data_IF_514766959071
#
_entry.id   IF_514766959071
#
_cell.length_a   1.000
_cell.length_b   1.000
_cell.length_c   1.000
_cell.angle_alpha   90.00
_cell.angle_beta   90.00
_cell.angle_gamma   90.00
#
_symmetry.space_group_name_H-M   'P 1'
#
loop_
_entity.id
_entity.type
_entity.pdbx_description
1 polymer ?
#
# COMPACT_ATOMS: atom_id res chain seq x y z
N UNK A 1 -7.47 -1.02 3.92
CA UNK A 1 -6.52 -0.92 3.00
C UNK A 1 -6.27 -2.51 3.42
N UNK A 2 -6.51 -3.18 2.34
CA UNK A 2 -6.78 -4.57 2.55
C UNK A 2 -5.26 -5.83 2.16
N UNK A 3 -4.46 -6.81 2.83
CA UNK A 3 -3.33 -7.45 1.90
C UNK A 3 -3.83 -8.54 2.04
N UNK A 4 -3.08 -9.03 1.16
CA UNK A 4 -3.44 -10.75 0.63
C UNK A 4 -1.98 -11.89 0.25
N UNK A 5 -1.78 -12.87 1.14
CA UNK A 5 -0.77 -13.41 0.95
C UNK A 5 -0.67 -14.22 -0.50
N UNK A 6 0.32 -13.69 -1.61
CA UNK A 6 1.30 -13.83 -2.35
C UNK A 6 1.89 -15.09 -2.49
N UNK A 7 2.76 -15.02 -1.68
CA UNK A 7 3.46 -16.27 -1.72
C UNK A 7 4.03 -16.14 0.39
N UNK A 8 5.10 -17.06 0.98
CA UNK A 8 5.35 -16.76 2.00
C UNK A 8 6.29 -16.13 2.81
N UNK A 9 6.35 -14.92 1.59
CA UNK A 9 7.61 -13.35 2.10
C UNK A 9 7.24 -12.83 1.37
N UNK A 10 5.97 -12.57 0.64
CA UNK A 10 5.17 -11.73 -0.34
C UNK A 10 4.06 -11.48 -0.09
N UNK A 11 3.54 -10.23 0.15
CA UNK A 11 2.16 -9.68 0.30
C UNK A 11 1.14 -8.79 -0.49
N UNK A 12 0.18 -8.88 -1.54
CA UNK A 12 -0.20 -8.20 -2.24
C UNK A 12 -1.04 -7.07 -1.32
N UNK A 13 -1.44 -5.90 -2.07
CA UNK A 13 -1.95 -4.72 -1.11
C UNK A 13 -2.50 -4.63 -1.89
N UNK A 14 -4.18 -3.43 -2.16
CA UNK A 14 -4.95 -3.28 -2.56
C UNK A 14 -5.62 -2.22 -1.85
N UNK A 15 -6.03 -0.90 -1.71
CA UNK A 15 -6.51 0.44 -1.31
C UNK A 15 -7.71 0.79 -2.13
N UNK A 16 -8.63 0.68 -1.37
CA UNK A 16 -9.86 1.59 -1.81
C UNK A 16 -10.17 2.29 -0.97
N UNK A 17 -10.56 3.83 -1.53
CA UNK A 17 -11.04 4.78 -0.50
C UNK A 17 -11.81 6.29 -1.12
N UNK A 18 -12.57 6.83 -0.17
CA UNK A 18 -12.68 8.56 -1.05
C UNK A 18 -12.45 9.39 -0.12
N UNK A 19 -11.20 10.29 -0.90
CA UNK A 19 -11.04 11.33 -0.63
C UNK A 19 -12.35 12.27 -0.37
N UNK A 20 -12.81 12.85 0.93
CA UNK A 20 -13.55 14.01 1.28
C UNK A 20 -12.85 15.48 1.66
N UNK A 21 -12.37 16.10 0.69
CA UNK A 21 -12.13 17.70 1.06
C UNK A 21 -12.13 18.76 -0.54
N UNK A 22 -11.38 19.04 -0.42
CA UNK A 22 -11.14 20.29 -2.00
C UNK A 22 -11.68 19.77 -3.34
N UNK A 23 -11.10 18.27 -3.56
CA UNK A 23 -11.28 17.17 -4.85
C UNK A 23 -11.96 15.95 -4.21
N UNK A 24 -13.14 16.29 -4.46
CA UNK A 24 -14.07 15.04 -4.16
C UNK A 24 -14.20 14.00 -5.20
N UNK A 25 -13.33 12.84 -4.33
CA UNK A 25 -12.76 11.67 -5.57
C UNK A 25 -12.44 10.14 -4.88
N UNK A 26 -12.66 9.37 -6.04
CA UNK A 26 -12.35 8.14 -5.94
C UNK A 26 -10.68 7.98 -5.16
N UNK A 27 -10.23 7.19 -4.16
CA UNK A 27 -9.01 6.69 -4.17
C UNK A 27 -8.49 5.27 -4.79
N UNK A 28 -8.01 5.05 -5.37
CA UNK A 28 -7.28 3.65 -5.56
C UNK A 28 -5.69 3.38 -5.46
N UNK A 29 -5.51 2.28 -5.55
CA UNK A 29 -4.26 2.02 -4.93
C UNK A 29 -4.13 0.04 -5.09
N UNK A 30 -2.73 -0.04 -5.48
CA UNK A 30 -2.12 -1.48 -5.41
C UNK A 30 -0.55 -1.67 -4.93
N UNK A 31 -0.48 -2.36 -4.40
CA UNK A 31 1.08 -2.65 -3.77
C UNK A 31 1.38 -4.12 -3.89
N UNK A 32 3.01 -4.23 -3.43
CA UNK A 32 3.41 -5.65 -2.37
C UNK A 32 4.14 -4.81 -1.03
N UNK A 33 4.50 -6.08 -0.53
CA UNK A 33 4.76 -6.17 0.66
C UNK A 33 5.86 -7.36 0.41
N UNK A 34 7.01 -7.32 1.42
CA UNK A 34 8.09 -8.10 1.30
C UNK A 34 8.68 -8.19 2.36
N UNK A 35 8.68 -9.45 3.11
CA UNK A 35 9.24 -9.79 4.33
C UNK A 35 10.70 -10.38 4.36
N UNK A 36 11.94 -9.66 5.05
CA UNK A 36 13.01 -10.09 4.78
C UNK A 36 13.09 -11.07 5.71
N UNK A 37 12.54 -10.21 7.01
CA UNK A 37 12.79 -11.54 8.19
C UNK A 37 11.55 -11.30 8.58
N UNK A 38 11.36 -11.88 10.33
CA UNK A 38 9.98 -11.90 11.18
C UNK A 38 10.07 -10.14 11.94
N UNK A 39 11.07 -9.71 11.67
CA UNK A 39 11.08 -8.12 12.11
C UNK A 39 10.75 -7.02 10.90
N UNK A 40 11.49 -7.16 9.79
CA UNK A 40 11.80 -6.26 8.98
C UNK A 40 10.05 -6.77 7.49
N UNK A 41 10.15 -5.69 7.19
CA UNK A 41 8.98 -5.42 6.37
C UNK A 41 9.41 -3.99 5.09
N UNK A 42 9.41 -4.59 3.90
CA UNK A 42 9.40 -3.31 2.97
C UNK A 42 7.76 -3.39 2.61
N UNK A 43 7.20 -2.80 2.67
CA UNK A 43 5.98 -2.18 1.80
C UNK A 43 6.27 -0.80 0.38
N UNK A 44 5.88 -1.44 -1.03
CA UNK A 44 5.57 -0.21 -1.99
C UNK A 44 4.15 -0.35 -2.34
N UNK A 45 3.67 0.77 -2.24
CA UNK A 45 2.16 1.07 -2.63
C UNK A 45 2.10 2.39 -3.36
N UNK A 46 1.41 2.04 -4.84
CA UNK A 46 0.70 3.00 -5.91
C UNK A 46 -0.80 3.21 -5.91
N UNK A 47 -0.79 4.72 -5.59
CA UNK A 47 -2.16 5.14 -5.25
C UNK A 47 -2.18 6.73 -6.30
N UNK A 48 -3.20 5.85 -6.54
CA UNK A 48 -3.93 7.05 -7.84
C UNK A 48 -5.23 7.94 -7.13
N UNK A 49 -5.12 8.90 -7.17
CA UNK A 49 -6.03 9.85 -6.67
C UNK A 49 -6.43 10.80 -8.30
N UNK A 50 -7.99 11.34 -7.85
CA UNK A 50 -8.39 12.31 -9.28
C UNK A 50 -7.19 13.26 -9.88
N UNK A 51 -6.47 13.75 -9.22
CA UNK A 51 -5.47 14.62 -9.47
C UNK A 51 -4.10 14.61 -9.41
N UNK A 52 -3.95 13.35 -8.40
CA UNK A 52 -2.46 13.47 -7.87
C UNK A 52 -2.28 11.92 -7.46
N UNK A 53 -0.96 11.53 -8.40
CA UNK A 53 -0.63 9.68 -8.23
C UNK A 53 0.51 9.86 -7.20
N UNK A 54 0.73 9.13 -6.52
CA UNK A 54 1.42 8.87 -5.55
C UNK A 54 2.33 7.40 -5.64
N UNK A 55 3.61 7.09 -5.31
CA UNK A 55 4.37 6.23 -5.26
C UNK A 55 5.05 5.98 -3.90
N UNK A 56 4.87 5.38 -3.05
CA UNK A 56 5.04 5.55 -1.67
C UNK A 56 6.24 4.36 -1.34
N UNK A 57 7.09 4.31 -0.40
CA UNK A 57 8.11 3.33 -0.20
C UNK A 57 8.09 3.41 1.38
N UNK A 58 7.59 2.38 2.40
CA UNK A 58 7.99 2.10 3.63
C UNK A 58 8.23 1.08 4.32
N UNK A 59 9.43 1.34 4.85
CA UNK A 59 9.98 0.21 5.62
C UNK A 59 9.35 0.19 7.10
N UNK A 60 9.48 -1.01 7.57
CA UNK A 60 8.46 -0.98 8.76
C UNK A 60 9.38 -2.20 10.10
N UNK A 61 9.55 -1.65 10.53
CA UNK A 61 10.48 -2.32 11.79
C UNK A 61 9.06 -3.39 13.13
N UNK A 62 9.37 -4.85 13.33
CA UNK A 62 8.61 -5.26 14.59
C UNK A 62 9.43 -5.65 15.20
N UNK A 63 8.98 -5.25 16.59
CA UNK A 63 9.62 -5.80 18.34
C UNK A 63 9.29 -6.87 18.67
#
# INVERSE_FOLDING_TARGET
>A
VETFPIGNRVEGLVRLGFDFGDDDGLMAGTGLGYYFNTNWFLRSEYVVRDYVNSFQFNLLYNF
#
